data_IF_575662948448
#
_entry.id   IF_575662948448
#
_cell.length_a   1.000
_cell.length_b   1.000
_cell.length_c   1.000
_cell.angle_alpha   90.00
_cell.angle_beta   90.00
_cell.angle_gamma   90.00
#
_symmetry.space_group_name_H-M   'P 1'
#
loop_
_entity.id
_entity.type
_entity.pdbx_description
1 polymer ?
#
# COMPACT_ATOMS: atom_id res chain seq x y z
N UNK A 1 35.13 -42.06 -59.28
CA UNK A 1 34.42 -42.41 -57.97
C UNK A 1 34.27 -41.30 -58.07
N UNK A 2 32.64 -40.80 -58.52
CA UNK A 2 32.70 -38.95 -57.93
C UNK A 2 30.70 -39.06 -58.13
N UNK A 3 30.13 -40.04 -57.69
CA UNK A 3 28.78 -40.21 -57.90
C UNK A 3 27.75 -40.86 -56.55
N UNK A 4 28.72 -41.66 -55.97
CA UNK A 4 28.15 -42.06 -54.48
C UNK A 4 27.89 -40.95 -53.29
N UNK A 5 28.70 -39.82 -53.30
CA UNK A 5 28.53 -39.61 -51.89
C UNK A 5 27.67 -38.08 -52.23
N UNK A 6 25.95 -38.99 -52.79
CA UNK A 6 24.90 -37.68 -53.09
C UNK A 6 23.46 -38.35 -52.62
N UNK A 7 23.79 -39.99 -52.27
CA UNK A 7 22.74 -40.50 -51.67
C UNK A 7 22.06 -40.18 -50.19
N UNK A 8 22.93 -39.83 -49.12
CA UNK A 8 22.86 -39.88 -47.51
C UNK A 8 21.92 -38.47 -47.22
N UNK A 9 21.68 -37.88 -47.76
CA UNK A 9 21.12 -36.24 -47.53
C UNK A 9 19.48 -36.65 -47.60
N UNK A 10 18.58 -37.46 -48.23
CA UNK A 10 17.38 -37.66 -48.00
C UNK A 10 16.67 -39.19 -46.64
N UNK A 11 17.02 -38.65 -45.96
CA UNK A 11 16.93 -40.02 -44.66
C UNK A 11 16.76 -39.56 -43.40
N UNK A 12 16.65 -38.22 -43.06
CA UNK A 12 16.87 -37.48 -41.48
C UNK A 12 16.10 -36.44 -41.43
N UNK A 13 14.77 -35.85 -42.13
CA UNK A 13 14.13 -34.69 -41.82
C UNK A 13 12.99 -34.83 -41.61
N UNK A 14 12.23 -36.42 -40.59
CA UNK A 14 10.75 -36.60 -40.70
C UNK A 14 10.78 -36.90 -39.50
N UNK A 15 11.42 -36.47 -38.51
CA UNK A 15 11.04 -36.97 -37.03
C UNK A 15 10.46 -35.65 -35.40
N UNK A 16 9.85 -34.69 -36.43
CA UNK A 16 9.60 -33.72 -35.41
C UNK A 16 8.24 -33.59 -35.07
N UNK A 17 7.60 -34.66 -36.26
CA UNK A 17 5.85 -34.30 -36.29
C UNK A 17 5.10 -34.54 -35.16
N UNK A 18 5.71 -35.00 -33.82
CA UNK A 18 4.97 -35.57 -32.37
C UNK A 18 5.44 -34.96 -31.18
N UNK A 19 5.93 -33.78 -31.25
CA UNK A 19 5.47 -32.72 -30.21
C UNK A 19 4.34 -32.15 -29.88
N UNK A 20 3.99 -31.73 -30.76
CA UNK A 20 2.55 -31.15 -30.55
C UNK A 20 1.68 -31.91 -28.98
N UNK A 21 2.21 -32.56 -28.46
CA UNK A 21 1.70 -32.99 -27.05
C UNK A 21 1.76 -31.53 -26.64
N UNK A 22 1.10 -30.58 -25.81
CA UNK A 22 0.65 -29.21 -25.88
C UNK A 22 1.70 -28.97 -24.58
N UNK A 23 2.43 -28.45 -24.75
CA UNK A 23 3.85 -28.39 -23.39
C UNK A 23 3.62 -27.57 -22.44
N UNK A 24 3.12 -27.97 -21.19
CA UNK A 24 2.71 -27.31 -20.28
C UNK A 24 3.71 -25.60 -20.51
N UNK A 25 2.24 -24.77 -20.06
CA UNK A 25 2.82 -23.31 -20.01
C UNK A 25 3.88 -22.30 -18.91
N UNK A 26 4.92 -23.50 -19.05
CA UNK A 26 6.17 -22.82 -17.86
C UNK A 26 6.22 -22.06 -17.65
N UNK A 27 7.36 -21.63 -19.38
CA UNK A 27 7.48 -19.91 -19.39
C UNK A 27 6.08 -18.93 -19.19
N UNK A 28 5.17 -19.05 -19.35
CA UNK A 28 3.90 -18.06 -18.92
C UNK A 28 3.95 -18.07 -17.38
N UNK A 29 3.87 -19.30 -16.59
CA UNK A 29 3.71 -19.23 -15.15
C UNK A 29 5.05 -18.86 -14.39
N UNK A 30 5.90 -18.79 -15.04
CA UNK A 30 7.50 -18.28 -14.55
C UNK A 30 7.21 -16.77 -14.88
N UNK A 31 6.84 -16.19 -16.04
CA UNK A 31 6.41 -14.70 -16.33
C UNK A 31 5.48 -14.33 -15.48
N UNK A 32 4.44 -15.00 -15.32
CA UNK A 32 2.97 -14.40 -14.46
C UNK A 32 4.08 -13.91 -12.74
N UNK A 33 4.37 -15.13 -12.25
CA UNK A 33 4.86 -14.85 -11.28
C UNK A 33 6.12 -13.94 -10.58
N UNK A 34 6.93 -13.91 -12.02
CA UNK A 34 7.62 -12.84 -12.04
C UNK A 34 7.10 -11.07 -12.09
N UNK A 35 6.41 -10.90 -12.53
CA UNK A 35 5.55 -9.78 -12.72
C UNK A 35 4.57 -9.47 -11.44
N UNK A 36 4.25 -10.51 -11.07
CA UNK A 36 3.55 -10.35 -9.61
C UNK A 36 4.68 -10.03 -8.85
N UNK A 37 5.43 -10.07 -8.54
CA UNK A 37 6.92 -10.04 -7.23
C UNK A 37 7.11 -8.94 -7.67
N UNK A 38 7.30 -8.82 -9.26
CA UNK A 38 7.70 -7.26 -9.41
C UNK A 38 6.38 -5.58 -9.07
N UNK A 39 5.46 -6.28 -8.78
CA UNK A 39 4.46 -5.28 -7.85
C UNK A 39 4.80 -5.76 -6.60
N UNK A 40 4.91 -6.50 -6.08
CA UNK A 40 5.28 -6.52 -4.81
C UNK A 40 6.95 -5.48 -4.15
N UNK A 41 7.78 -6.41 -5.01
CA UNK A 41 8.91 -5.01 -4.66
C UNK A 41 8.50 -3.61 -5.87
N UNK A 42 7.72 -3.06 -6.37
CA UNK A 42 7.30 -1.80 -6.22
C UNK A 42 6.33 -1.02 -4.72
N UNK A 43 5.87 -2.19 -3.96
CA UNK A 43 5.38 -1.41 -2.97
C UNK A 43 3.92 -2.28 -2.74
N UNK A 44 3.88 -3.14 -3.79
CA UNK A 44 2.10 -3.59 -3.41
C UNK A 44 1.55 -3.74 -2.40
N UNK A 45 2.73 -4.55 -1.51
CA UNK A 45 1.64 -4.96 -0.46
C UNK A 45 1.16 -3.54 0.46
N UNK A 46 1.58 -2.61 0.05
CA UNK A 46 1.23 -1.18 0.56
C UNK A 46 0.09 -0.51 -0.21
N UNK A 47 0.80 -0.29 -1.32
CA UNK A 47 0.10 0.34 -2.53
C UNK A 47 -1.26 0.11 -3.05
N UNK A 48 -1.60 -1.35 -3.12
CA UNK A 48 -1.88 -1.92 -3.89
C UNK A 48 -2.34 -3.44 -3.57
N UNK A 49 -3.30 -3.71 -2.42
CA UNK A 49 -3.16 -4.71 -1.69
C UNK A 49 -4.35 -5.33 -2.44
N UNK A 50 -5.62 -4.70 -2.56
CA UNK A 50 -7.15 -5.44 -3.43
C UNK A 50 -6.24 -6.16 -4.82
N UNK A 51 -5.43 -5.37 -5.14
CA UNK A 51 -5.01 -5.75 -6.50
C UNK A 51 -3.96 -6.39 -6.50
N UNK A 52 -3.01 -6.77 -5.54
CA UNK A 52 -1.95 -8.09 -5.61
C UNK A 52 -3.31 -9.10 -4.78
N UNK A 53 -3.69 -9.05 -3.96
CA UNK A 53 -4.61 -9.96 -3.58
C UNK A 53 -5.51 -11.07 -5.57
N UNK A 54 -5.70 -9.86 -5.93
CA UNK A 54 -6.67 -10.19 -7.47
C UNK A 54 -5.53 -10.84 -7.93
N UNK A 55 -4.59 -10.41 -8.06
CA UNK A 55 -3.49 -10.85 -9.41
C UNK A 55 -3.09 -12.70 -8.49
N UNK A 56 -2.90 -12.37 -7.59
CA UNK A 56 -2.61 -13.91 -7.11
C UNK A 56 -4.11 -14.61 -6.89
N UNK A 57 -5.31 -14.25 -6.84
CA UNK A 57 -6.56 -15.09 -7.08
C UNK A 57 -6.55 -15.87 -8.72
N UNK A 58 -5.94 -14.48 -9.33
CA UNK A 58 -6.00 -14.78 -10.58
C UNK A 58 -5.09 -15.90 -11.38
N UNK A 59 -3.98 -15.82 -10.14
CA UNK A 59 -2.17 -16.69 -10.35
C UNK A 59 -3.15 -17.90 -10.49
N UNK A 60 -4.00 -18.04 -9.24
CA UNK A 60 -4.05 -19.78 -8.46
C UNK A 60 -5.10 -20.19 -9.75
N UNK A 61 -6.07 -19.47 -10.12
CA UNK A 61 -7.16 -19.92 -11.18
C UNK A 61 -6.87 -20.65 -12.43
N UNK A 62 -5.35 -19.60 -13.03
CA UNK A 62 -4.75 -19.99 -14.12
C UNK A 62 -3.82 -21.35 -13.80
N UNK A 63 -2.96 -21.91 -12.82
CA UNK A 63 -2.67 -22.69 -12.36
C UNK A 63 -3.29 -24.02 -12.18
N UNK A 64 -4.62 -23.52 -11.45
CA UNK A 64 -5.55 -24.60 -11.59
C UNK A 64 -6.49 -25.25 -12.64
N UNK A 65 -6.32 -24.59 -13.17
CA UNK A 65 -6.48 -24.75 -15.10
C UNK A 65 -5.31 -25.53 -15.64
N UNK A 66 -3.88 -24.75 -15.49
CA UNK A 66 -2.86 -26.16 -16.01
C UNK A 66 -2.90 -27.37 -15.05
N UNK A 67 -3.26 -27.75 -13.79
CA UNK A 67 -3.53 -28.67 -13.37
C UNK A 67 -4.45 -29.64 -13.52
N UNK A 68 -5.66 -29.02 -14.19
CA UNK A 68 -7.00 -29.78 -14.77
C UNK A 68 -6.20 -30.12 -16.23
N UNK A 69 -5.75 -29.24 -17.27
CA UNK A 69 -5.36 -29.84 -18.26
C UNK A 69 -4.23 -31.08 -18.20
N UNK A 70 -3.50 -30.94 -17.25
CA UNK A 70 -2.12 -31.38 -16.97
C UNK A 70 -2.98 -33.23 -16.58
N UNK A 71 -4.09 -33.68 -16.39
CA UNK A 71 -4.42 -34.95 -15.84
C UNK A 71 -5.47 -35.07 -17.27
N UNK A 72 -5.71 -34.36 -18.08
CA UNK A 72 -6.53 -35.31 -19.21
C UNK A 72 -5.12 -35.90 -20.18
N UNK A 73 -5.98 -36.74 -21.05
CA UNK A 73 -5.04 -37.74 -21.78
C UNK A 73 -4.85 -36.88 -23.16
N UNK A 74 -5.90 -35.62 -23.81
CA UNK A 74 -5.03 -34.62 -24.72
C UNK A 74 -5.18 -33.40 -24.07
N UNK A 75 -4.15 -32.99 -23.91
CA UNK A 75 -3.89 -31.56 -23.13
C UNK A 75 -4.18 -30.39 -23.77
N UNK A 76 -4.95 -29.70 -23.42
CA UNK A 76 -5.31 -28.55 -23.79
C UNK A 76 -4.97 -27.28 -23.34
N UNK A 77 -3.39 -26.66 -23.13
CA UNK A 77 -2.95 -25.54 -22.55
C UNK A 77 -3.17 -23.98 -23.19
N UNK A 78 -4.22 -24.03 -23.91
CA UNK A 78 -4.48 -22.86 -24.59
C UNK A 78 -5.10 -21.55 -23.63
N UNK A 79 -6.26 -21.81 -22.91
CA UNK A 79 -7.24 -21.29 -22.13
C UNK A 79 -6.07 -21.06 -20.92
N UNK A 80 -5.23 -21.49 -20.11
CA UNK A 80 -4.53 -21.25 -19.64
C UNK A 80 -2.79 -20.56 -19.85
N UNK A 81 -2.54 -20.40 -20.96
CA UNK A 81 -1.64 -19.42 -21.43
C UNK A 81 -2.45 -18.28 -20.85
N UNK A 82 -4.11 -18.09 -22.38
CA UNK A 82 -4.35 -16.90 -22.20
C UNK A 82 -4.38 -16.10 -20.71
N UNK A 83 -4.51 -16.74 -20.06
CA UNK A 83 -5.26 -16.51 -18.56
C UNK A 83 -3.59 -16.16 -17.97
N UNK A 84 -2.52 -16.52 -17.97
CA UNK A 84 -1.43 -16.45 -17.25
C UNK A 84 -1.28 -14.96 -17.64
N UNK A 85 -1.14 -14.90 -19.34
CA UNK A 85 -0.54 -13.74 -20.49
C UNK A 85 -1.72 -12.83 -19.59
N UNK A 86 -3.15 -12.73 -19.22
CA UNK A 86 -3.48 -11.47 -18.58
C UNK A 86 -3.16 -11.79 -17.56
N UNK A 87 -2.52 -12.39 -16.31
CA UNK A 87 -2.02 -11.70 -15.21
C UNK A 87 -0.98 -11.05 -15.14
N UNK A 88 0.25 -11.69 -16.24
CA UNK A 88 1.04 -11.03 -16.73
C UNK A 88 0.59 -9.41 -17.10
N UNK A 89 0.08 -9.26 -17.97
CA UNK A 89 -0.48 -7.36 -17.96
C UNK A 89 -1.35 -6.84 -16.99
N UNK A 90 -1.82 -7.69 -16.34
CA UNK A 90 -2.88 -6.88 -15.12
C UNK A 90 -1.74 -6.41 -14.23
N UNK A 91 -0.29 -7.36 -13.91
CA UNK A 91 0.22 -7.30 -13.06
C UNK A 91 1.42 -5.87 -13.35
N UNK A 92 1.79 -6.13 -14.84
CA UNK A 92 2.14 -4.50 -15.15
C UNK A 92 1.59 -3.63 -14.96
N UNK A 93 0.39 -3.46 -15.33
CA UNK A 93 -0.51 -1.90 -14.78
C UNK A 93 -0.45 -1.44 -13.25
N UNK A 94 -0.91 -3.48 -12.94
CA UNK A 94 -0.96 -2.42 -10.95
C UNK A 94 0.59 -1.80 -11.05
N UNK A 95 1.54 -2.21 -11.27
CA UNK A 95 3.15 -2.06 -10.79
C UNK A 95 3.31 -0.29 -11.36
N UNK A 96 2.69 -0.16 -12.50
CA UNK A 96 2.13 1.11 -12.99
C UNK A 96 1.74 2.66 -12.63
N UNK A 97 0.91 1.59 -11.37
CA UNK A 97 0.04 2.58 -10.51
C UNK A 97 0.16 2.93 -9.26
N UNK A 98 1.96 2.47 -8.89
CA UNK A 98 2.20 2.26 -7.59
C UNK A 98 2.85 3.47 -7.26
N UNK A 99 4.02 4.32 -8.20
CA UNK A 99 4.65 5.60 -7.92
C UNK A 99 3.96 6.33 -7.61
N UNK A 100 2.74 6.49 -8.41
CA UNK A 100 1.39 7.58 -8.09
C UNK A 100 0.64 7.54 -6.75
N UNK A 101 0.20 6.26 -6.51
CA UNK A 101 -0.48 6.12 -5.34
C UNK A 101 1.12 6.45 -3.71
N UNK A 102 2.29 5.95 -4.15
CA UNK A 102 2.96 6.35 -3.46
C UNK A 102 3.01 7.94 -2.95
N UNK A 103 3.48 8.56 -4.02
CA UNK A 103 2.98 10.55 -3.94
C UNK A 103 2.22 10.71 -3.55
N UNK A 104 1.13 10.29 -3.92
CA UNK A 104 -0.72 10.70 -2.87
C UNK A 104 -0.16 10.43 -1.67
N UNK A 105 -0.51 9.36 -1.08
CA UNK A 105 0.05 8.54 -0.06
C UNK A 105 0.91 9.72 0.69
N UNK A 106 2.56 9.94 0.23
CA UNK A 106 3.25 11.27 0.79
C UNK A 106 2.38 12.16 1.01
N UNK A 107 1.78 12.83 -0.04
CA UNK A 107 1.00 14.01 -0.03
C UNK A 107 0.07 14.38 1.08
N UNK A 108 -0.34 13.13 1.23
CA UNK A 108 -1.78 12.76 2.06
C UNK A 108 -1.19 12.88 3.85
N UNK A 109 -0.41 12.75 4.01
CA UNK A 109 0.80 12.61 4.86
C UNK A 109 1.10 14.27 5.59
N UNK A 110 2.20 14.70 4.90
CA UNK A 110 2.43 15.90 4.87
C UNK A 110 1.08 16.57 4.95
N UNK A 111 -0.11 16.57 4.28
CA UNK A 111 -1.15 17.44 4.59
C UNK A 111 -1.31 17.04 6.37
N UNK A 112 -1.82 15.85 6.77
CA UNK A 112 -2.08 15.76 7.88
C UNK A 112 -1.51 16.23 8.76
N UNK A 113 0.12 15.94 8.73
CA UNK A 113 1.14 16.43 9.50
C UNK A 113 1.01 17.98 10.05
N UNK A 114 0.56 18.95 8.65
CA UNK A 114 0.81 20.33 8.87
C UNK A 114 -0.96 20.75 9.54
N UNK A 115 -1.71 19.82 9.44
CA UNK A 115 -3.08 20.23 10.10
C UNK A 115 -3.12 19.56 11.28
N UNK A 116 -1.97 19.07 11.44
CA UNK A 116 -1.95 18.49 13.12
C UNK A 116 -0.91 19.44 14.13
N UNK A 117 0.12 20.12 13.46
CA UNK A 117 0.77 21.21 13.99
C UNK A 117 -0.14 22.10 13.76
N UNK A 118 -1.01 22.31 12.95
CA UNK A 118 -1.45 24.00 12.85
C UNK A 118 -2.97 23.83 14.54
N UNK A 119 -3.35 22.88 14.49
CA UNK A 119 -4.22 22.17 15.90
C UNK A 119 -3.51 22.07 17.28
N UNK A 120 -2.43 21.76 16.93
CA UNK A 120 -1.10 21.80 18.09
C UNK A 120 -1.04 23.30 18.73
N UNK A 121 -0.63 24.27 17.55
CA UNK A 121 -0.18 25.30 17.63
C UNK A 121 -1.33 26.32 18.41
N UNK A 122 -2.63 25.95 17.62
CA UNK A 122 -4.07 27.14 18.05
C UNK A 122 -3.97 26.48 19.77
N UNK A 123 -4.08 24.91 20.00
CA UNK A 123 -4.58 24.46 21.20
C UNK A 123 -3.47 24.86 22.13
N UNK A 124 -1.95 25.01 22.34
CA UNK A 124 -1.31 25.81 22.74
C UNK A 124 -1.43 27.62 22.95
N UNK A 125 -1.87 28.14 22.41
CA UNK A 125 -2.14 29.18 21.84
C UNK A 125 -3.56 29.97 23.19
N UNK A 126 -4.53 28.73 22.74
CA UNK A 126 -5.37 28.99 23.32
C UNK A 126 -5.35 28.91 25.12
N UNK A 127 -4.30 27.50 25.49
CA UNK A 127 -3.86 27.36 26.94
C UNK A 127 -2.72 28.28 27.13
N UNK A 128 -1.96 29.28 26.76
CA UNK A 128 -1.48 30.01 27.24
C UNK A 128 -2.32 31.56 27.74
N UNK A 129 -3.59 32.12 27.40
CA UNK A 129 -4.47 32.71 27.27
C UNK A 129 -5.51 32.31 28.62
N UNK A 130 -5.54 31.01 28.49
CA UNK A 130 -6.71 30.21 30.19
C UNK A 130 -6.07 30.81 31.27
N UNK A 131 -7.05 31.11 32.18
CA UNK A 131 -7.34 31.55 33.59
C UNK A 131 -6.32 30.99 34.62
N UNK A 132 -5.34 31.91 35.10
CA UNK A 132 -4.78 30.80 35.97
C UNK A 132 -4.85 31.21 37.72
N UNK A 133 -6.67 30.77 37.53
CA UNK A 133 -7.27 30.76 39.16
C UNK A 133 -6.86 29.08 39.70
N UNK A 134 -7.01 29.43 41.26
CA UNK A 134 -6.90 28.56 42.13
C UNK A 134 -7.72 27.30 41.73
N UNK A 135 -9.09 27.64 40.94
CA UNK A 135 -10.20 26.86 40.29
C UNK A 135 -9.75 25.60 39.07
N UNK A 136 -8.88 26.54 38.16
CA UNK A 136 -8.29 25.87 36.99
C UNK A 136 -7.06 25.51 36.76
N UNK A 137 -6.44 25.58 37.83
CA UNK A 137 -4.72 25.52 37.56
C UNK A 137 -4.36 24.24 37.61
N UNK A 138 -5.16 23.00 38.17
CA UNK A 138 -4.66 21.78 38.12
C UNK A 138 -5.39 21.17 36.67
N UNK A 139 -6.54 21.62 35.90
CA UNK A 139 -6.80 21.01 34.88
C UNK A 139 -5.81 22.02 33.71
N UNK A 140 -5.48 23.30 33.68
CA UNK A 140 -4.27 23.62 32.74
C UNK A 140 -3.13 23.04 33.07
N UNK A 141 -3.07 22.39 33.91
CA UNK A 141 -1.20 21.70 34.20
C UNK A 141 -1.68 20.12 33.48
N UNK A 142 -2.86 19.68 33.44
CA UNK A 142 -2.81 18.45 32.73
C UNK A 142 -3.16 18.49 31.69
N UNK A 143 -4.07 19.53 31.19
CA UNK A 143 -3.81 20.17 29.63
C UNK A 143 -2.50 20.51 29.03
N UNK A 144 -1.32 21.08 29.41
CA UNK A 144 -0.29 21.20 29.44
C UNK A 144 0.41 19.88 29.25
N UNK A 145 0.52 18.73 30.18
CA UNK A 145 1.05 17.55 29.66
C UNK A 145 0.59 16.73 28.53
N UNK A 146 -1.15 16.96 28.57
CA UNK A 146 -1.12 16.46 27.49
C UNK A 146 -0.12 16.98 26.12
N UNK A 147 -0.55 18.35 25.88
CA UNK A 147 -0.05 18.73 24.71
C UNK A 147 1.77 18.30 24.60
N UNK A 148 2.49 18.14 26.01
CA UNK A 148 3.65 17.64 25.73
C UNK A 148 3.94 16.38 24.89
N UNK A 149 2.68 15.75 25.16
CA UNK A 149 2.32 14.17 24.94
C UNK A 149 2.23 14.36 23.32
N UNK A 150 1.60 15.33 22.68
CA UNK A 150 1.16 15.54 21.17
C UNK A 150 2.29 15.86 20.92
N UNK A 151 3.25 16.75 21.56
CA UNK A 151 4.11 17.31 20.43
C UNK A 151 5.37 16.20 20.24
N UNK A 152 5.57 15.28 21.65
CA UNK A 152 5.91 13.79 21.26
C UNK A 152 5.84 13.08 20.34
N UNK A 153 4.55 12.79 20.03
CA UNK A 153 3.82 12.33 19.13
C UNK A 153 3.87 12.40 17.52
N UNK A 154 3.91 14.18 17.39
CA UNK A 154 4.49 14.78 16.48
C UNK A 154 5.98 14.42 15.58
N UNK A 155 6.83 14.18 16.27
CA UNK A 155 8.11 13.32 15.85
C UNK A 155 8.25 12.23 15.73
N UNK A 156 7.08 11.60 16.28
CA UNK A 156 6.58 9.79 15.65
C UNK A 156 6.16 9.96 13.94
N UNK A 157 4.73 11.07 13.68
CA UNK A 157 4.57 10.65 12.47
C UNK A 157 6.06 11.33 11.46
N UNK A 158 6.88 12.47 11.86
CA UNK A 158 7.99 12.68 10.92
C UNK A 158 8.76 11.44 10.86
N UNK A 159 9.02 10.43 11.43
CA UNK A 159 9.40 9.25 11.59
C UNK A 159 8.74 8.22 10.80
N UNK A 160 8.03 8.21 10.66
CA UNK A 160 6.92 7.55 9.89
C UNK A 160 7.09 8.05 8.40
N UNK A 161 6.78 9.32 8.26
CA UNK A 161 6.99 9.65 6.66
C UNK A 161 8.46 9.45 6.29
N UNK A 162 9.48 9.94 7.14
CA UNK A 162 11.21 9.34 6.75
C UNK A 162 11.38 7.50 6.19
N UNK A 163 10.37 7.14 7.38
CA UNK A 163 10.40 5.38 6.78
C UNK A 163 9.92 5.06 5.73
N UNK A 164 8.88 6.24 4.81
CA UNK A 164 8.09 5.41 4.16
C UNK A 164 6.99 5.14 4.22
N UNK A 165 6.42 4.91 5.42
CA UNK A 165 4.80 4.65 6.41
C UNK A 165 3.77 5.35 6.36
N UNK A 166 3.91 6.49 5.22
CA UNK A 166 2.76 7.55 4.45
C UNK A 166 1.33 7.14 5.67
N UNK A 167 0.75 6.12 5.40
CA UNK A 167 -0.43 5.42 6.01
C UNK A 167 -0.73 5.44 7.69
N UNK A 168 0.46 4.94 8.05
CA UNK A 168 0.95 5.46 9.52
C UNK A 168 1.20 6.48 9.88
N UNK A 169 1.79 7.83 9.38
CA UNK A 169 1.82 8.41 9.37
C UNK A 169 0.43 9.56 9.18
N UNK A 170 0.03 9.29 8.22
CA UNK A 170 -1.32 10.27 8.42
C UNK A 170 -2.47 10.09 9.33
N UNK A 171 -2.19 8.32 10.00
CA UNK A 171 -3.19 7.95 10.74
C UNK A 171 -2.80 8.58 12.11
N UNK A 172 -1.42 8.59 12.50
CA UNK A 172 -1.21 9.48 13.66
C UNK A 172 -1.48 10.82 13.59
N UNK A 173 -0.60 11.48 12.83
CA UNK A 173 -1.25 13.01 12.50
C UNK A 173 -2.63 13.81 12.58
N UNK A 174 -3.68 12.59 11.95
CA UNK A 174 -5.45 12.22 12.18
C UNK A 174 -5.59 12.44 13.61
N UNK A 175 -5.34 11.19 14.22
CA UNK A 175 -5.53 10.97 15.76
C UNK A 175 -4.34 12.47 16.85
N UNK A 176 -3.03 12.91 16.24
CA UNK A 176 -3.00 14.33 16.91
C UNK A 176 -3.75 15.54 16.92
N UNK A 177 -4.31 15.77 15.91
CA UNK A 177 -5.23 16.32 15.20
C UNK A 177 -6.64 16.64 16.01
N UNK A 178 -7.30 15.73 15.99
CA UNK A 178 -8.02 15.52 17.32
C UNK A 178 -8.07 15.77 18.51
N UNK A 179 -6.86 15.03 18.73
CA UNK A 179 -6.57 15.89 20.20
C UNK A 179 -6.53 16.69 20.67
N UNK A 180 -6.03 17.37 19.39
CA UNK A 180 -5.61 18.80 19.91
C UNK A 180 -6.56 20.00 19.85
N UNK A 181 -7.24 19.31 18.87
CA UNK A 181 -8.89 19.98 18.59
C UNK A 181 -9.75 20.07 20.27
N UNK A 182 -9.72 18.82 20.42
CA UNK A 182 -10.39 18.61 21.80
C UNK A 182 -9.68 19.48 23.02
N UNK A 183 -8.37 19.41 23.39
CA UNK A 183 -7.75 20.35 23.98
C UNK A 183 -8.42 21.69 24.61
N UNK A 184 -8.38 22.02 23.07
CA UNK A 184 -8.54 23.38 22.38
C UNK A 184 -10.06 23.30 22.57
N UNK A 185 -11.20 22.82 22.53
CA UNK A 185 -12.60 22.95 23.05
C UNK A 185 -12.49 23.20 24.66
N UNK A 186 -11.69 22.16 25.08
CA UNK A 186 -11.60 22.10 26.80
C UNK A 186 -11.42 23.44 27.11
N UNK A 187 -10.42 23.89 27.00
CA UNK A 187 -9.75 25.12 27.16
C UNK A 187 -10.85 26.39 26.85
N UNK A 188 -11.18 26.42 25.45
CA UNK A 188 -12.40 27.57 25.26
C UNK A 188 -13.70 27.12 26.36
N UNK A 189 -14.02 26.37 27.06
CA UNK A 189 -15.12 25.87 27.93
C UNK A 189 -14.83 26.55 29.10
N UNK A 190 -13.44 26.04 29.47
CA UNK A 190 -12.48 26.54 31.14
C UNK A 190 -12.85 28.09 30.82
N UNK A 191 -12.47 28.71 30.03
CA UNK A 191 -12.26 30.12 29.83
C UNK A 191 -13.77 31.14 29.51
N UNK A 192 -15.02 30.54 29.45
CA UNK A 192 -16.67 30.56 29.32
C UNK A 192 -17.34 30.55 30.90
N UNK A 193 -16.56 29.28 31.52
CA UNK A 193 -16.72 29.31 32.81
C UNK A 193 -16.52 30.46 33.95
N UNK A 194 -15.26 30.58 33.96
CA UNK A 194 -14.68 31.65 34.69
C UNK A 194 -15.01 33.22 34.34
N UNK A 195 -15.04 33.63 32.74
CA UNK A 195 -16.06 34.62 32.46
C UNK A 195 -17.58 34.87 32.94
N UNK A 196 -18.19 33.68 33.37
CA UNK A 196 -19.72 33.34 33.70
C UNK A 196 -19.69 33.83 35.25
N UNK A 197 -18.87 33.18 35.59
CA UNK A 197 -18.47 33.43 37.19
C UNK A 197 -18.27 34.95 37.86
N UNK A 198 -17.66 35.19 37.04
CA UNK A 198 -17.07 37.15 37.48
C UNK A 198 -18.56 38.12 36.96
N UNK A 199 -19.46 37.77 36.49
CA UNK A 199 -20.49 38.08 35.84
C UNK A 199 -21.58 38.43 36.84
N UNK A 200 -21.57 37.22 38.13
CA UNK A 200 -22.52 37.44 38.86
C UNK A 200 -21.91 37.55 40.39
#
# INVERSE_FOLDING_TARGET
MKNLMKLSVLGLLVVFLFSSCAKQPTQQMDEAKAAIDSVVKAGGNIYAKDELKKLNDDLKAAMDEVNAQSKKLFKKYGKAKEMLAKVKTDAEAVKALIPARKEEAKNNAINAQNEAKAAFDEAKALLDKAPKGKGTKADIEAMKADLAGLEAQMTEVQNAINSEDYFGAKDKAVSIKEKAAAISEQVKAAIEKVKGKVKK
#
